data_IF_186975387252
#
_entry.id   IF_186975387252
#
_cell.length_a   1.000
_cell.length_b   1.000
_cell.length_c   1.000
_cell.angle_alpha   90.00
_cell.angle_beta   90.00
_cell.angle_gamma   90.00
#
_symmetry.space_group_name_H-M   'P 1'
#
loop_
_entity.id
_entity.type
_entity.pdbx_description
1 polymer ?
#
# COMPACT_ATOMS: atom_id res chain seq x y z
N UNK A 1 23.27 -15.43 3.40
CA UNK A 1 22.99 -15.50 1.69
C UNK A 1 21.96 -14.51 1.55
N UNK A 2 22.13 -13.43 0.99
CA UNK A 2 21.39 -12.41 -0.36
C UNK A 2 20.18 -12.67 -0.62
N UNK A 3 19.12 -12.56 -0.65
CA UNK A 3 18.31 -12.89 -2.06
C UNK A 3 18.14 -11.71 -2.53
N UNK A 4 18.75 -10.99 -3.83
CA UNK A 4 18.19 -9.95 -4.14
C UNK A 4 17.08 -10.93 -5.28
N UNK A 5 16.05 -9.71 -5.19
CA UNK A 5 14.65 -9.90 -5.96
C UNK A 5 14.82 -9.05 -7.25
N UNK A 6 14.42 -9.62 -8.00
CA UNK A 6 14.93 -8.67 -9.32
C UNK A 6 13.36 -8.68 -9.95
N UNK A 7 12.71 -7.13 -9.67
CA UNK A 7 11.28 -6.36 -10.16
C UNK A 7 11.64 -6.91 -11.45
N UNK A 8 10.77 -7.66 -12.36
CA UNK A 8 10.52 -7.74 -13.64
C UNK A 8 9.62 -6.78 -13.97
N UNK A 9 9.94 -5.66 -14.67
CA UNK A 9 8.69 -4.66 -15.61
C UNK A 9 7.89 -5.49 -16.36
N UNK A 10 6.84 -5.87 -16.11
CA UNK A 10 5.77 -5.89 -16.92
C UNK A 10 4.46 -5.99 -16.34
N UNK A 11 4.16 -4.34 -16.26
CA UNK A 11 2.89 -4.16 -16.58
C UNK A 11 1.26 -4.65 -15.05
N UNK A 12 1.25 -5.77 -14.89
CA UNK A 12 0.66 -6.27 -13.96
C UNK A 12 0.89 -7.66 -13.08
N UNK A 13 1.89 -7.89 -12.66
CA UNK A 13 2.71 -9.14 -11.79
C UNK A 13 3.29 -8.60 -10.73
N UNK A 14 2.72 -8.30 -9.47
CA UNK A 14 4.05 -8.24 -8.29
C UNK A 14 3.97 -9.74 -7.39
N UNK A 15 4.95 -10.20 -7.63
CA UNK A 15 5.17 -11.86 -7.14
C UNK A 15 5.73 -12.17 -5.84
N UNK A 16 5.42 -12.64 -4.77
CA UNK A 16 6.60 -13.34 -3.68
C UNK A 16 6.45 -14.63 -3.69
N UNK A 17 6.93 -15.70 -4.11
CA UNK A 17 7.25 -16.79 -4.66
C UNK A 17 6.45 -17.91 -4.03
N UNK A 18 5.10 -18.43 -4.46
CA UNK A 18 4.97 -19.70 -4.51
C UNK A 18 3.49 -19.73 -4.80
N UNK A 19 2.79 -18.86 -4.34
CA UNK A 19 0.96 -18.69 -4.95
C UNK A 19 1.29 -16.89 -5.46
N UNK A 20 1.12 -17.24 -7.24
CA UNK A 20 0.49 -15.85 -7.35
C UNK A 20 -0.53 -14.74 -6.72
N UNK A 21 -0.20 -13.81 -6.05
CA UNK A 21 -1.40 -12.97 -5.68
C UNK A 21 -1.76 -11.75 -6.82
N UNK A 22 -2.80 -11.91 -7.57
CA UNK A 22 -3.16 -11.46 -8.36
C UNK A 22 -4.21 -10.16 -7.87
N UNK A 23 -3.00 -9.35 -7.53
CA UNK A 23 -3.71 -7.94 -7.52
C UNK A 23 -4.63 -6.85 -8.85
N UNK A 24 -5.88 -6.50 -8.60
CA UNK A 24 -5.74 -5.47 -9.75
C UNK A 24 -5.18 -4.33 -9.31
N UNK A 25 -4.68 -3.41 -10.45
CA UNK A 25 -3.91 -2.14 -10.23
C UNK A 25 -5.08 -1.19 -9.40
N UNK A 26 -4.94 -0.44 -9.17
CA UNK A 26 -5.48 1.07 -8.49
C UNK A 26 -5.08 1.88 -9.16
N UNK A 27 -3.49 2.01 -9.34
CA UNK A 27 -2.81 2.89 -9.96
C UNK A 27 -1.19 2.50 -10.40
N UNK A 28 -0.44 3.65 -10.96
CA UNK A 28 1.24 3.12 -11.22
C UNK A 28 1.97 2.84 -9.74
N UNK A 29 2.58 1.39 -9.92
CA UNK A 29 2.81 0.47 -8.67
C UNK A 29 4.80 1.22 -8.27
N UNK A 30 4.56 1.86 -7.26
CA UNK A 30 6.00 2.90 -6.68
C UNK A 30 6.38 1.92 -5.90
N UNK A 31 5.82 1.45 -4.77
CA UNK A 31 6.75 0.20 -4.00
C UNK A 31 5.40 -0.37 -2.99
N UNK A 32 6.68 -1.94 -2.74
CA UNK A 32 6.22 -2.84 -1.78
C UNK A 32 6.35 -2.43 -0.47
N UNK A 33 5.72 -2.69 0.70
CA UNK A 33 5.84 -2.80 2.05
C UNK A 33 5.83 -3.97 2.63
N UNK A 34 6.22 -4.39 3.86
CA UNK A 34 5.96 -5.91 4.47
C UNK A 34 4.45 -6.09 4.83
N UNK A 35 3.45 -4.41 4.35
CA UNK A 35 1.84 -4.96 5.17
C UNK A 35 1.05 -4.69 3.64
N UNK A 36 1.79 -4.05 2.73
CA UNK A 36 1.19 -2.99 1.70
C UNK A 36 1.68 -2.88 0.29
N UNK A 37 0.87 -2.89 -0.66
CA UNK A 37 1.38 -2.19 -1.89
C UNK A 37 1.15 -0.51 -1.71
N UNK A 38 1.81 0.02 -2.54
CA UNK A 38 2.04 1.19 -2.88
C UNK A 38 1.60 1.44 -3.72
N UNK A 39 0.65 2.71 -4.74
CA UNK A 39 0.43 2.80 -5.86
C UNK A 39 0.14 4.45 -5.72
N UNK A 40 0.44 4.96 -6.57
CA UNK A 40 -0.03 6.44 -7.56
C UNK A 40 -1.66 6.11 -8.36
N UNK A 41 -2.50 7.00 -7.45
CA UNK A 41 -3.70 7.27 -8.42
C UNK A 41 -3.89 7.95 -9.39
N UNK A 42 -4.68 8.26 -10.56
CA UNK A 42 -4.38 8.86 -11.27
C UNK A 42 -4.87 10.67 -11.12
N UNK A 43 -5.09 10.74 -9.74
CA UNK A 43 -5.86 11.73 -9.04
C UNK A 43 -4.06 12.38 -8.54
N UNK A 44 -3.25 11.38 -8.49
CA UNK A 44 -2.03 12.22 -7.88
C UNK A 44 -2.50 11.50 -6.05
N UNK A 45 -3.01 11.11 -5.78
CA UNK A 45 -2.72 10.70 -4.38
C UNK A 45 -2.14 9.29 -4.71
N UNK A 46 -1.27 8.83 -3.34
CA UNK A 46 -1.11 7.30 -2.97
C UNK A 46 -1.93 6.84 -2.38
N UNK A 47 -2.17 5.00 -2.82
CA UNK A 47 -2.87 4.37 -2.19
C UNK A 47 -1.99 3.28 -1.28
N UNK A 48 -2.14 3.00 -0.24
CA UNK A 48 -1.82 1.66 0.16
C UNK A 48 -3.04 0.54 0.27
N UNK A 49 -2.81 -0.49 -0.31
CA UNK A 49 -3.64 -1.84 -0.47
C UNK A 49 -3.16 -2.92 0.17
N UNK A 50 -3.25 -3.99 1.47
CA UNK A 50 -2.68 -4.41 2.23
C UNK A 50 -2.37 -6.09 1.24
N UNK A 51 -1.42 -6.32 1.18
CA UNK A 51 -1.19 -7.91 0.86
C UNK A 51 -2.26 -9.08 0.80
N UNK A 52 -2.37 -9.43 -0.12
CA UNK A 52 -4.17 -10.82 0.36
C UNK A 52 -3.36 -11.89 0.09
N UNK A 53 -4.05 -12.95 0.09
CA UNK A 53 -3.81 -14.22 -0.06
C UNK A 53 -2.65 -15.02 0.57
N UNK A 54 -2.03 -14.10 1.06
CA UNK A 54 -1.28 -14.77 1.79
C UNK A 54 -1.52 -14.79 3.59
N UNK A 55 -0.79 -16.35 4.40
CA UNK A 55 -1.12 -16.45 5.85
C UNK A 55 -0.93 -15.33 6.60
N UNK A 56 -1.03 -13.71 6.17
CA UNK A 56 -0.65 -12.74 6.87
C UNK A 56 -1.37 -11.95 6.32
N UNK A 57 -3.04 -11.95 5.60
CA UNK A 57 -3.52 -11.12 4.81
C UNK A 57 -4.37 -9.88 6.00
N UNK A 58 -4.48 -10.77 7.10
CA UNK A 58 -5.41 -10.52 8.53
C UNK A 58 -4.46 -9.29 9.35
N UNK A 59 -3.03 -10.37 8.97
CA UNK A 59 -2.35 -8.96 9.88
C UNK A 59 -2.01 -7.90 9.21
N UNK A 60 -1.98 -7.80 7.83
CA UNK A 60 -1.64 -6.92 7.12
C UNK A 60 -2.67 -6.09 7.00
N UNK A 61 -4.42 -6.34 6.96
CA UNK A 61 -5.28 -5.74 7.01
C UNK A 61 -5.35 -4.85 8.43
N UNK A 62 -4.98 -5.52 9.42
CA UNK A 62 -5.18 -5.09 10.54
C UNK A 62 -4.35 -3.97 10.98
N UNK A 63 -3.41 -4.04 10.20
CA UNK A 63 -1.61 -3.12 11.07
C UNK A 63 -1.99 -1.93 9.82
N UNK A 64 -2.95 -2.02 8.36
CA UNK A 64 -3.12 -0.72 7.66
C UNK A 64 -4.44 0.31 8.33
N UNK A 65 -5.33 -0.74 8.75
CA UNK A 65 -6.52 -0.13 9.82
C UNK A 65 -6.22 0.73 10.41
N UNK A 66 -4.89 0.00 11.76
CA UNK A 66 -4.09 1.07 12.86
C UNK A 66 -3.59 2.12 12.23
N UNK A 67 -3.27 2.09 11.00
CA UNK A 67 -2.53 3.33 10.75
C UNK A 67 -3.46 4.18 10.10
N UNK A 68 -4.62 4.03 9.55
CA UNK A 68 -5.53 4.68 9.19
C UNK A 68 -6.76 4.99 10.53
N UNK A 69 -6.60 4.72 11.99
CA UNK A 69 -6.60 4.62 12.91
C UNK A 69 -5.83 5.88 13.42
N UNK A 70 -4.55 5.91 13.60
CA UNK A 70 -3.63 6.87 13.90
C UNK A 70 -3.70 8.30 12.75
N UNK A 71 -3.98 8.54 11.62
CA UNK A 71 -4.42 9.59 10.73
C UNK A 71 -5.82 10.02 11.50
N UNK A 72 -6.88 8.90 11.55
CA UNK A 72 -7.82 9.83 12.06
C UNK A 72 -7.52 10.40 13.52
N UNK A 73 -7.20 9.79 14.34
CA UNK A 73 -6.84 10.49 15.94
C UNK A 73 -5.98 11.66 15.59
N UNK A 74 -4.66 11.36 15.25
CA UNK A 74 -3.95 12.80 14.90
C UNK A 74 -4.61 14.18 14.07
N UNK A 75 -5.35 14.06 13.06
CA UNK A 75 -6.15 15.04 12.09
C UNK A 75 -5.45 15.65 11.54
N UNK A 76 -5.75 16.50 10.41
CA UNK A 76 -4.52 17.58 9.48
C UNK A 76 -3.02 17.78 10.21
N UNK A 77 -2.22 17.89 10.28
CA UNK A 77 -1.16 18.88 10.62
C UNK A 77 0.12 18.87 9.80
N UNK A 78 0.66 19.93 9.35
CA UNK A 78 1.79 20.15 8.07
C UNK A 78 2.69 19.15 8.18
N UNK A 79 3.13 18.56 9.50
CA UNK A 79 4.01 17.43 9.48
C UNK A 79 3.96 16.37 9.29
N UNK A 80 2.90 16.03 8.77
CA UNK A 80 1.61 14.50 8.56
C UNK A 80 1.25 14.94 7.44
N UNK A 81 1.81 13.42 6.39
CA UNK A 81 1.03 13.19 5.22
C UNK A 81 -0.45 13.74 5.01
N UNK A 82 -1.15 14.12 4.48
CA UNK A 82 -2.79 14.03 4.49
C UNK A 82 -3.21 12.92 4.34
N UNK A 83 -4.02 12.45 5.31
CA UNK A 83 -4.89 11.30 4.76
C UNK A 83 -6.14 11.80 4.48
N UNK A 84 -6.26 11.55 2.97
CA UNK A 84 -7.19 11.79 1.72
C UNK A 84 -8.27 11.14 2.23
N UNK A 85 -8.49 9.69 1.96
CA UNK A 85 -9.73 8.92 2.71
C UNK A 85 -9.38 7.27 3.19
N UNK A 86 -10.07 6.72 3.44
CA UNK A 86 -10.21 5.45 3.84
C UNK A 86 -11.39 4.78 3.70
N UNK A 87 -11.12 3.76 2.93
CA UNK A 87 -12.28 2.38 2.60
C UNK A 87 -12.14 0.70 3.13
N UNK A 88 -12.95 1.10 4.52
CA UNK A 88 -13.23 0.11 5.37
C UNK A 88 -13.45 -1.53 4.80
N UNK A 89 -13.84 -1.01 3.47
CA UNK A 89 -14.36 -2.84 2.54
C UNK A 89 -12.75 -2.84 2.09
N UNK A 90 -12.28 -2.61 1.76
CA UNK A 90 -10.81 -3.19 0.77
C UNK A 90 -9.39 -2.69 1.91
N UNK A 91 -9.76 -2.15 3.35
CA UNK A 91 -8.59 -1.81 3.86
C UNK A 91 -7.88 -0.88 3.02
N UNK A 92 -7.82 -0.13 2.59
CA UNK A 92 -7.26 0.74 1.55
C UNK A 92 -6.61 2.06 2.34
N UNK A 93 -5.92 2.14 2.62
CA UNK A 93 -5.71 3.74 2.88
C UNK A 93 -5.17 4.86 1.67
N UNK A 94 -5.87 5.98 1.80
CA UNK A 94 -5.53 6.97 0.22
C UNK A 94 -4.72 8.11 1.49
N UNK A 95 -3.13 8.62 0.70
CA UNK A 95 -2.91 9.53 1.24
C UNK A 95 -2.46 10.57 0.42
N UNK A 96 -2.30 12.03 0.43
CA UNK A 96 -1.37 12.97 -0.06
C UNK A 96 0.22 12.26 -0.81
N UNK A 97 0.60 12.38 -2.05
CA UNK A 97 1.69 12.11 -2.25
C UNK A 97 2.41 12.77 -1.87
N UNK A 98 3.84 12.15 -1.51
CA UNK A 98 4.80 12.60 -1.49
C UNK A 98 5.95 12.46 -2.43
N UNK A 99 6.62 13.85 -3.40
CA UNK A 99 7.52 13.38 -4.09
C UNK A 99 9.03 13.21 -3.52
N UNK A 100 9.23 13.24 -2.56
CA UNK A 100 10.29 12.92 -1.91
C UNK A 100 10.71 11.85 -0.56
N UNK A 101 9.32 10.95 -0.74
CA UNK A 101 9.37 10.26 0.16
C UNK A 101 10.46 9.33 0.46
N UNK A 102 10.66 9.32 1.93
CA UNK A 102 11.68 8.19 1.99
C UNK A 102 11.43 6.77 2.44
#
# INVERSE_FOLDING_TARGET
MTATAKILTTNDLICDAIDAIVIKPKGEFIAGGTTSIVEILPSGDVTKTPWRGSVRESDCQKEILIEAKIYKKLGDHPRLVKMKHWDPNTFTLTLEYMPNGH
#
